data_IF_108346126858
#
_entry.id   IF_108346126858
#
_cell.length_a   1.000
_cell.length_b   1.000
_cell.length_c   1.000
_cell.angle_alpha   90.00
_cell.angle_beta   90.00
_cell.angle_gamma   90.00
#
_symmetry.space_group_name_H-M   'P 1'
#
loop_
_entity.id
_entity.type
_entity.pdbx_description
1 polymer ?
#
# COMPACT_ATOMS: atom_id res chain seq x y z
N UNK A 1 9.72 18.74 27.33
CA UNK A 1 8.78 17.78 26.24
C UNK A 1 8.73 17.47 24.89
N UNK A 2 9.42 17.00 24.26
CA UNK A 2 8.80 17.50 22.63
C UNK A 2 7.53 17.31 22.33
N UNK A 3 6.99 18.27 21.81
CA UNK A 3 6.05 18.47 21.29
C UNK A 3 5.48 17.42 20.48
N UNK A 4 5.13 16.23 20.22
CA UNK A 4 4.90 15.24 19.26
C UNK A 4 4.06 16.12 17.95
N UNK A 5 4.56 16.50 17.21
CA UNK A 5 4.17 17.17 15.70
C UNK A 5 3.63 15.97 15.21
N UNK A 6 2.26 16.31 14.75
CA UNK A 6 1.61 15.48 14.12
C UNK A 6 2.33 15.18 12.70
N UNK A 7 2.86 14.40 12.49
CA UNK A 7 3.81 14.69 11.20
C UNK A 7 3.47 12.81 11.06
N UNK A 8 3.26 13.05 9.48
CA UNK A 8 2.71 11.43 8.96
C UNK A 8 3.84 11.50 7.56
N UNK A 9 3.67 10.09 7.35
CA UNK A 9 4.58 9.90 5.86
C UNK A 9 3.77 8.62 5.45
N UNK A 10 3.13 9.46 3.99
CA UNK A 10 2.92 8.45 3.12
C UNK A 10 3.16 8.20 1.81
N UNK A 11 3.38 7.25 1.31
CA UNK A 11 3.57 6.68 0.07
C UNK A 11 2.13 6.49 -1.08
N UNK A 12 2.64 7.15 -2.18
CA UNK A 12 1.49 7.29 -3.67
C UNK A 12 2.29 6.50 -4.34
N UNK A 13 1.69 5.56 -4.57
CA UNK A 13 2.06 4.24 -5.32
C UNK A 13 0.87 4.92 -6.63
N UNK A 14 1.67 4.77 -7.83
CA UNK A 14 1.48 4.80 -9.68
C UNK A 14 0.71 3.43 -9.80
N UNK A 15 -0.03 2.72 -9.54
CA UNK A 15 -0.58 1.50 -9.99
C UNK A 15 -0.10 1.08 -11.90
N UNK A 16 0.38 -0.01 -11.91
CA UNK A 16 0.28 -0.40 -13.93
C UNK A 16 -0.01 0.16 -15.06
N UNK A 17 -1.26 0.47 -14.75
CA UNK A 17 -2.15 1.10 -15.47
C UNK A 17 -2.18 2.66 -15.34
N UNK A 18 -1.93 3.69 -14.48
CA UNK A 18 -1.93 4.70 -14.49
C UNK A 18 -1.26 5.58 -15.28
N UNK A 19 -2.05 6.70 -15.91
CA UNK A 19 -1.60 7.38 -16.65
C UNK A 19 -0.79 8.79 -16.63
N UNK A 20 -0.04 8.62 -15.35
CA UNK A 20 0.96 9.62 -14.50
C UNK A 20 2.18 9.09 -14.22
N UNK A 21 3.63 9.82 -14.97
CA UNK A 21 4.67 8.98 -14.83
C UNK A 21 5.04 9.58 -13.31
N UNK A 22 5.98 8.69 -12.60
CA UNK A 22 6.52 9.31 -11.12
C UNK A 22 7.16 10.87 -11.26
N UNK A 23 7.63 11.16 -12.32
CA UNK A 23 8.27 12.65 -12.54
C UNK A 23 7.33 13.48 -12.63
N UNK A 24 6.24 13.22 -13.43
CA UNK A 24 4.76 14.34 -13.50
C UNK A 24 4.30 14.26 -11.95
N UNK A 25 4.29 13.33 -11.38
CA UNK A 25 3.52 13.54 -9.94
C UNK A 25 4.14 13.82 -9.01
N UNK A 26 5.68 14.14 -8.85
CA UNK A 26 6.37 14.92 -7.79
C UNK A 26 6.13 16.21 -8.35
N UNK A 27 6.01 16.61 -9.78
CA UNK A 27 5.59 17.97 -10.14
C UNK A 27 4.32 18.44 -9.76
N UNK A 28 3.46 17.90 -9.95
CA UNK A 28 2.19 17.99 -9.73
C UNK A 28 1.97 18.26 -7.92
N UNK A 29 2.89 17.75 -7.41
CA UNK A 29 2.67 17.74 -5.60
C UNK A 29 3.47 19.19 -5.54
N UNK A 30 4.72 19.49 -6.01
CA UNK A 30 5.78 20.90 -5.62
C UNK A 30 4.45 21.54 -5.77
N UNK A 31 3.71 21.79 -7.34
CA UNK A 31 2.79 22.94 -7.68
C UNK A 31 1.71 23.17 -6.85
N UNK A 32 1.46 22.36 -5.51
CA UNK A 32 0.40 22.50 -4.61
C UNK A 32 0.78 23.15 -3.92
N UNK A 33 2.20 23.67 -3.74
CA UNK A 33 3.04 24.76 -2.99
C UNK A 33 2.89 24.42 -1.41
N UNK A 34 2.45 23.17 -1.08
CA UNK A 34 2.59 23.08 0.12
C UNK A 34 4.12 22.49 1.00
N UNK A 35 4.52 22.50 2.42
CA UNK A 35 5.76 22.50 2.90
C UNK A 35 5.98 21.46 3.24
N UNK A 36 6.08 20.17 1.93
CA UNK A 36 5.74 18.72 2.82
C UNK A 36 7.54 18.44 1.83
N UNK A 37 7.91 17.92 2.24
CA UNK A 37 9.34 16.77 1.99
C UNK A 37 9.05 16.02 0.98
N UNK A 38 9.16 15.98 -0.26
CA UNK A 38 8.82 14.91 -1.38
C UNK A 38 10.15 14.25 -1.83
N UNK A 39 9.76 12.98 -1.91
CA UNK A 39 11.16 12.21 -2.23
C UNK A 39 10.56 11.42 -3.60
N UNK A 40 10.75 11.45 -4.73
CA UNK A 40 10.63 10.35 -5.70
C UNK A 40 11.15 9.33 -5.77
N UNK A 41 9.98 7.97 -6.02
CA UNK A 41 10.46 6.66 -6.58
C UNK A 41 9.98 6.12 -7.43
N UNK A 42 10.67 4.69 -7.51
CA UNK A 42 10.36 3.92 -8.92
C UNK A 42 8.69 3.51 -9.21
N UNK A 43 7.85 3.83 -7.97
CA UNK A 43 6.63 3.24 -7.44
C UNK A 43 5.81 4.74 -7.80
N UNK A 44 6.22 5.79 -7.78
CA UNK A 44 5.36 7.19 -7.19
C UNK A 44 6.32 7.95 -6.53
N UNK A 45 5.30 8.11 -5.53
CA UNK A 45 6.26 9.63 -4.63
C UNK A 45 6.38 9.32 -3.36
N UNK A 46 7.43 9.69 -2.55
CA UNK A 46 6.41 9.91 -1.11
C UNK A 46 6.56 11.06 -0.35
N UNK A 47 5.16 11.55 0.02
CA UNK A 47 5.15 13.10 1.51
C UNK A 47 5.31 12.50 2.47
N UNK A 48 6.34 13.66 3.15
CA UNK A 48 6.71 13.65 4.32
C UNK A 48 6.33 14.86 5.15
N UNK A 49 5.65 15.18 6.48
CA UNK A 49 5.13 16.78 6.98
C UNK A 49 3.79 16.99 7.99
N UNK A 50 3.44 17.99 8.05
CA UNK A 50 2.16 17.91 8.90
C UNK A 50 0.68 16.84 8.35
N UNK A 51 0.16 15.88 9.22
CA UNK A 51 -0.28 14.85 8.83
C UNK A 51 -1.44 15.41 7.66
N UNK A 52 -2.45 16.99 8.57
CA UNK A 52 -3.23 17.32 7.56
C UNK A 52 -2.87 17.76 6.59
N UNK A 53 -1.55 18.38 5.93
CA UNK A 53 -1.06 18.37 4.99
C UNK A 53 -0.55 17.62 3.76
N UNK A 54 -0.59 16.74 4.66
CA UNK A 54 0.09 14.90 3.60
C UNK A 54 -1.18 14.62 3.22
N UNK A 55 -2.55 14.51 4.20
CA UNK A 55 -3.81 14.18 3.91
C UNK A 55 -4.86 14.56 2.98
N UNK A 56 -4.41 16.11 2.87
CA UNK A 56 -5.01 16.74 2.13
C UNK A 56 -4.17 16.78 0.64
N UNK A 57 -2.74 16.46 0.39
CA UNK A 57 -1.87 16.54 -0.30
C UNK A 57 -2.16 15.08 -1.15
N UNK A 58 -2.24 13.76 -0.09
CA UNK A 58 -2.64 12.84 -0.67
C UNK A 58 -4.31 12.62 -1.21
N UNK A 59 -5.04 13.41 -0.80
CA UNK A 59 -6.27 13.09 -1.56
C UNK A 59 -6.54 13.87 -2.64
N UNK A 60 -6.16 15.03 -2.91
CA UNK A 60 -5.83 16.17 -4.06
C UNK A 60 -5.29 15.04 -5.16
N UNK A 61 -4.27 14.63 -5.16
CA UNK A 61 -3.66 13.55 -6.11
C UNK A 61 -4.20 12.40 -6.22
N UNK A 62 -5.16 11.60 -5.64
CA UNK A 62 -6.25 10.19 -5.65
C UNK A 62 -7.04 10.82 -6.10
N UNK A 63 -7.54 12.39 -6.26
CA UNK A 63 -8.77 12.44 -7.28
C UNK A 63 -8.36 12.18 -9.38
N UNK A 64 -6.93 12.61 -9.31
CA UNK A 64 -6.37 13.09 -10.50
C UNK A 64 -6.81 11.63 -11.21
N UNK A 65 -6.22 10.34 -11.13
CA UNK A 65 -6.71 8.77 -10.84
C UNK A 65 -6.99 7.77 -10.18
N UNK A 66 -7.98 8.02 -9.46
CA UNK A 66 -9.04 7.20 -8.29
C UNK A 66 -8.86 5.50 -8.21
N UNK A 67 -8.18 5.06 -9.90
CA UNK A 67 -8.67 3.67 -10.01
C UNK A 67 -7.08 3.69 -10.17
N UNK A 68 -6.17 3.99 -10.19
CA UNK A 68 -5.00 3.94 -10.46
C UNK A 68 -4.34 4.36 -9.28
N UNK A 69 -3.83 5.42 -9.00
CA UNK A 69 -3.37 6.01 -7.86
C UNK A 69 -3.71 5.50 -6.68
N UNK A 70 -2.59 4.53 -6.00
CA UNK A 70 -3.21 4.10 -4.18
C UNK A 70 -2.31 4.69 -3.11
N UNK A 71 -2.64 4.87 -1.99
CA UNK A 71 -1.77 5.10 -1.30
C UNK A 71 -1.75 4.28 -0.04
N UNK A 72 -0.62 4.41 0.47
CA UNK A 72 -0.08 3.77 1.86
C UNK A 72 0.74 4.26 3.07
N UNK A 73 0.12 3.90 3.89
CA UNK A 73 1.41 4.77 5.38
C UNK A 73 2.36 4.18 5.35
N UNK A 74 3.55 5.07 5.80
CA UNK A 74 4.66 4.11 5.65
C UNK A 74 5.55 4.39 7.08
N UNK A 75 4.78 5.35 7.59
CA UNK A 75 5.14 5.49 9.30
C UNK A 75 7.12 6.31 9.66
N UNK A 76 7.91 5.90 8.97
CA UNK A 76 9.01 6.67 8.98
C UNK A 76 9.32 7.75 7.64
N UNK A 77 10.24 8.69 8.14
CA UNK A 77 10.46 9.89 7.03
C UNK A 77 11.22 9.67 6.31
N UNK A 78 11.64 9.62 5.21
CA UNK A 78 12.34 9.58 4.23
C UNK A 78 13.75 9.80 4.55
N UNK A 79 14.83 8.61 4.90
CA UNK A 79 16.01 8.76 5.13
C UNK A 79 16.36 8.62 6.33
N UNK A 80 15.33 8.40 7.15
CA UNK A 80 15.03 7.82 8.64
C UNK A 80 16.45 6.76 8.99
N UNK A 81 17.69 7.12 9.73
CA UNK A 81 18.26 6.12 10.51
C UNK A 81 17.94 4.76 10.26
N UNK A 82 16.67 4.75 11.16
CA UNK A 82 16.03 3.68 11.67
C UNK A 82 15.26 2.76 10.97
N UNK A 83 15.49 3.08 10.11
CA UNK A 83 15.13 2.45 8.49
C UNK A 83 15.69 2.65 7.01
N UNK A 84 16.48 3.79 6.97
CA UNK A 84 17.32 3.52 5.83
C UNK A 84 18.28 2.60 5.73
N UNK A 85 18.42 1.97 4.65
CA UNK A 85 19.62 0.91 4.36
C UNK A 85 20.74 1.54 4.27
N UNK A 86 20.96 3.11 3.55
CA UNK A 86 22.17 3.65 3.71
C UNK A 86 22.76 4.22 4.61
N UNK A 87 22.14 3.88 5.91
CA UNK A 87 22.79 3.79 7.31
C UNK A 87 22.89 2.30 8.31
N UNK A 88 21.81 1.27 7.78
CA UNK A 88 21.93 0.11 8.80
C UNK A 88 22.82 -0.75 7.46
N UNK A 89 22.87 -0.49 6.19
CA UNK A 89 22.84 -1.74 5.45
C UNK A 89 21.72 -2.66 5.68
N UNK A 90 22.04 -3.83 4.45
CA UNK A 90 20.67 -5.17 4.25
C UNK A 90 20.05 -4.97 3.26
N UNK A 91 18.77 -5.66 3.45
CA UNK A 91 17.63 -5.73 2.87
C UNK A 91 16.62 -4.40 2.81
N UNK A 92 16.24 -3.77 1.42
CA UNK A 92 15.28 -3.30 1.63
C UNK A 92 13.83 -3.49 2.40
N UNK A 93 13.75 -2.88 3.92
CA UNK A 93 12.49 -3.41 4.42
C UNK A 93 11.08 -2.66 3.61
N UNK A 94 10.47 -3.38 3.71
CA UNK A 94 8.84 -3.45 2.98
C UNK A 94 9.34 -3.15 1.29
N UNK A 95 10.12 -3.70 1.06
CA UNK A 95 10.51 -3.13 -0.44
C UNK A 95 9.88 -4.54 -1.16
N UNK A 96 10.26 -5.79 -0.91
CA UNK A 96 9.89 -7.07 -1.51
C UNK A 96 8.63 -7.12 -1.75
N UNK A 97 7.68 -6.64 0.06
CA UNK A 97 6.09 -6.93 -0.14
C UNK A 97 5.78 -5.53 -0.89
N UNK A 98 5.69 -4.92 -1.05
CA UNK A 98 5.81 -3.80 -2.27
C UNK A 98 6.01 -4.03 -3.40
N UNK A 99 6.92 -4.89 -4.00
CA UNK A 99 7.02 -5.20 -5.49
C UNK A 99 5.62 -6.31 -5.53
N UNK A 100 5.55 -7.30 -4.61
CA UNK A 100 4.11 -8.04 -4.58
C UNK A 100 3.14 -7.80 -5.03
N UNK A 101 2.93 -6.59 -3.97
CA UNK A 101 1.55 -5.45 -4.13
C UNK A 101 1.43 -5.51 -5.27
N UNK A 102 2.26 -4.27 -5.75
CA UNK A 102 2.38 -3.61 -7.22
C UNK A 102 2.20 -4.86 -8.34
N UNK A 103 2.08 -6.16 -8.38
CA UNK A 103 2.12 -7.38 -9.41
C UNK A 103 0.18 -7.14 -8.99
N UNK A 104 -0.44 -7.07 -8.04
CA UNK A 104 -1.29 -6.81 -7.84
C UNK A 104 -2.10 -5.73 -7.90
N UNK A 105 -2.17 -4.84 -7.70
CA UNK A 105 -2.26 -3.35 -7.94
C UNK A 105 -3.17 -3.47 -9.48
N UNK A 106 -2.61 -4.08 -10.75
CA UNK A 106 -3.22 -3.94 -11.94
C UNK A 106 -4.82 -4.93 -11.75
N UNK A 107 -4.98 -5.89 -11.05
CA UNK A 107 -6.12 -6.59 -11.00
C UNK A 107 -7.57 -5.47 -10.29
N UNK A 108 -6.74 -4.90 -9.38
CA UNK A 108 -7.36 -3.73 -8.34
C UNK A 108 -7.73 -2.72 -8.65
N UNK A 109 -6.69 -2.43 -9.97
CA UNK A 109 -7.52 -1.11 -10.90
C UNK A 109 -8.47 -1.49 -11.74
N UNK A 110 -8.30 -2.87 -12.34
CA UNK A 110 -9.62 -3.43 -12.87
C UNK A 110 -10.74 -3.49 -12.39
N UNK A 111 -10.56 -3.68 -11.08
CA UNK A 111 -11.79 -4.10 -10.43
C UNK A 111 -12.92 -2.68 -9.82
N UNK A 112 -11.92 -2.07 -9.53
CA UNK A 112 -12.20 -0.58 -9.09
C UNK A 112 -12.78 -0.19 -10.43
N UNK A 113 -11.98 0.05 -11.90
CA UNK A 113 -12.79 0.57 -13.25
C UNK A 113 -14.19 -0.06 -13.54
N UNK A 114 -14.74 -1.42 -13.06
CA UNK A 114 -15.75 -2.17 -13.42
C UNK A 114 -16.37 -2.73 -11.88
N UNK A 115 -16.94 -1.95 -11.17
CA UNK A 115 -17.38 -2.69 -9.89
C UNK A 115 -18.64 -3.41 -10.27
N UNK A 116 -18.28 -4.95 -9.28
CA UNK A 116 -19.26 -5.41 -9.67
C UNK A 116 -19.93 -5.96 -8.53
N UNK A 117 -21.13 -6.06 -7.95
CA UNK A 117 -22.06 -6.38 -7.29
C UNK A 117 -21.44 -8.07 -6.68
N UNK A 118 -20.60 -8.10 -5.69
CA UNK A 118 -19.89 -9.62 -5.71
C UNK A 118 -20.83 -9.86 -4.60
N UNK A 119 -21.87 -11.30 -4.13
CA UNK A 119 -22.01 -11.75 -3.15
C UNK A 119 -20.86 -12.68 -2.16
N UNK A 120 -20.76 -12.44 -1.67
CA UNK A 120 -19.24 -13.38 -0.38
C UNK A 120 -20.11 -14.44 0.06
N UNK A 121 -19.96 -15.46 -0.23
CA UNK A 121 -20.39 -16.75 0.30
C UNK A 121 -19.17 -16.76 1.55
N UNK A 122 -19.97 -16.41 2.70
CA UNK A 122 -19.39 -16.84 3.40
C UNK A 122 -19.22 -18.54 4.12
N UNK A 123 -18.26 -18.38 3.88
CA UNK A 123 -17.95 -19.89 4.15
C UNK A 123 -17.93 -20.34 5.90
N UNK A 124 -19.53 -21.17 6.14
CA UNK A 124 -19.71 -21.49 7.65
C UNK A 124 -18.88 -22.32 8.19
N UNK A 125 -18.33 -22.02 9.29
CA UNK A 125 -17.55 -22.77 10.00
C UNK A 125 -18.02 -23.91 9.88
N UNK A 126 -17.01 -24.77 9.37
CA UNK A 126 -17.63 -26.80 9.76
C UNK A 126 -17.91 -26.59 11.49
N UNK A 127 -18.54 -27.26 11.32
CA UNK A 127 -18.73 -28.38 13.14
C UNK A 127 -17.68 -28.55 13.47
N UNK A 128 -17.12 -28.87 14.45
CA UNK A 128 -15.76 -29.54 15.02
C UNK A 128 -16.25 -31.09 14.86
N UNK A 129 -17.09 -31.61 15.14
CA UNK A 129 -17.59 -33.18 14.87
C UNK A 129 -17.25 -33.30 13.35
N UNK A 130 -17.81 -33.04 12.40
CA UNK A 130 -17.75 -33.18 11.05
C UNK A 130 -16.57 -32.46 10.80
N UNK A 131 -15.31 -31.46 11.10
CA UNK A 131 -14.16 -31.76 10.75
C UNK A 131 -13.42 -32.96 11.52
N UNK A 132 -13.32 -33.46 12.69
CA UNK A 132 -12.82 -34.81 13.08
C UNK A 132 -13.12 -35.94 11.92
N UNK A 133 -14.59 -36.33 11.56
CA UNK A 133 -14.25 -37.12 10.32
C UNK A 133 -13.63 -36.95 9.36
N UNK A 134 -13.69 -35.61 8.59
CA UNK A 134 -13.06 -34.99 7.67
C UNK A 134 -10.99 -35.81 7.76
N UNK A 135 -10.66 -35.65 9.02
CA UNK A 135 -9.73 -35.74 9.50
C UNK A 135 -9.05 -36.84 9.38
N UNK A 136 -9.64 -38.09 10.06
CA UNK A 136 -9.92 -39.25 10.38
C UNK A 136 -9.84 -40.01 9.06
N UNK A 137 -10.94 -39.38 8.27
CA UNK A 137 -10.67 -40.38 6.92
C UNK A 137 -9.22 -39.99 5.96
N UNK A 138 -9.11 -38.62 5.90
CA UNK A 138 -7.72 -38.57 5.49
C UNK A 138 -6.42 -39.44 5.94
N UNK A 139 -6.97 -39.50 7.48
CA UNK A 139 -5.52 -39.96 7.95
C UNK A 139 -5.79 -41.69 7.85
N UNK A 140 -6.58 -42.59 7.86
CA UNK A 140 -6.86 -43.71 7.30
C UNK A 140 -6.43 -44.00 6.05
N UNK A 141 -6.82 -42.94 4.59
CA UNK A 141 -6.72 -43.04 3.54
C UNK A 141 -5.22 -42.71 2.91
N UNK A 142 -4.39 -41.78 3.84
CA UNK A 142 -2.70 -42.53 4.09
C UNK A 142 -2.36 -43.29 4.67
N UNK A 143 -2.96 -44.27 5.39
CA UNK A 143 -2.11 -45.43 5.92
C UNK A 143 -2.20 -47.14 5.32
N UNK A 144 -3.17 -46.42 3.93
CA UNK A 144 -3.39 -47.44 2.82
C UNK A 144 -1.88 -47.13 1.77
#
# INVERSE_FOLDING_TARGET
>A
MLEKKNESTRMIILGPHANLSPAELVQKIHMMGLPLTIKSTCYGALIHGEKELVERAAKEIRELDPNNIFLKDRGFPPGDPRRCRAHRGGAREGFHQLEKEFKLLGHVSEALSKPQKVSLLEKKKIDPDTFKEIADNIIKKKRV
#
